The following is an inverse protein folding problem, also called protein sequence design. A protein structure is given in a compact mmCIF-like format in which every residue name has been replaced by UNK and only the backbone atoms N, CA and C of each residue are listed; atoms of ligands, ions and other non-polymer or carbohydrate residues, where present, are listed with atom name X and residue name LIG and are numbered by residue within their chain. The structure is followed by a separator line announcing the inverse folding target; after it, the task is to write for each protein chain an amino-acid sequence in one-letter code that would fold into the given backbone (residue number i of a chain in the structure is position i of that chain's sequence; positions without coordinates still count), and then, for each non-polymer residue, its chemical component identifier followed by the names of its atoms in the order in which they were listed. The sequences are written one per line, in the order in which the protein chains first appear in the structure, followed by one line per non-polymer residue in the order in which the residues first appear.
data_IF_214194879150
#
_entry.id   IF_214194879150
#
_cell.length_a   1.000
_cell.length_b   1.000
_cell.length_c   1.000
_cell.angle_alpha   90.00
_cell.angle_beta   90.00
_cell.angle_gamma   90.00
#
_symmetry.space_group_name_H-M   'P 1'
#
loop_
_entity.id
_entity.type
_entity.pdbx_description
1 polymer ?
#
# COMPACT_ATOMS: atom_id res chain seq x y z
N UNK A 1 22.28 -6.84 9.47
CA UNK A 1 21.99 -7.03 10.79
C UNK A 1 20.45 -6.28 11.47
N UNK A 2 20.18 -5.50 10.85
CA UNK A 2 18.74 -5.14 10.73
C UNK A 2 17.42 -5.36 9.93
N UNK A 3 18.39 -5.76 9.00
CA UNK A 3 17.00 -6.85 7.55
C UNK A 3 16.16 -7.86 8.37
N UNK A 4 17.28 -8.67 9.23
CA UNK A 4 16.68 -10.46 9.62
C UNK A 4 15.67 -9.59 10.75
N UNK A 5 16.03 -8.80 11.41
CA UNK A 5 15.08 -8.33 12.92
C UNK A 5 13.63 -8.21 12.30
N UNK A 6 13.60 -8.09 11.66
CA UNK A 6 12.29 -7.12 11.27
C UNK A 6 11.60 -8.49 10.69
N UNK A 7 12.04 -9.32 9.73
CA UNK A 7 11.42 -10.55 9.42
C UNK A 7 10.43 -10.93 10.13
N UNK A 8 11.20 -11.34 11.14
CA UNK A 8 11.53 -12.33 12.36
C UNK A 8 9.78 -11.44 13.49
N UNK A 9 9.98 -10.06 13.39
CA UNK A 9 8.40 -9.53 14.04
C UNK A 9 7.19 -10.46 13.61
N UNK A 10 7.34 -10.54 11.98
CA UNK A 10 6.12 -10.42 11.51
C UNK A 10 5.90 -11.99 11.56
N UNK A 11 6.50 -12.95 11.53
CA UNK A 11 6.29 -14.39 11.73
C UNK A 11 5.42 -15.24 12.21
N UNK A 12 5.23 -14.23 13.88
CA UNK A 12 4.47 -15.07 14.88
C UNK A 12 3.46 -14.08 15.19
N UNK A 13 3.20 -12.31 14.49
CA UNK A 13 2.14 -12.15 15.41
C UNK A 13 1.11 -12.14 14.30
N UNK A 14 -0.32 -12.69 14.24
CA UNK A 14 -1.49 -12.26 13.82
C UNK A 14 -1.57 -10.52 12.98
N UNK A 15 -1.77 -10.14 12.16
CA UNK A 15 -1.67 -8.66 11.27
C UNK A 15 -2.62 -7.36 12.23
N UNK A 16 -3.70 -8.22 12.63
CA UNK A 16 -4.55 -7.31 13.45
C UNK A 16 -4.09 -7.09 15.26
N UNK A 17 -3.06 -7.74 15.67
CA UNK A 17 -2.54 -7.85 17.22
C UNK A 17 -1.06 -6.45 16.82
N UNK A 18 -0.96 -6.28 15.55
CA UNK A 18 0.07 -5.19 15.53
C UNK A 18 -0.52 -3.88 15.41
N UNK A 19 0.08 -2.20 16.22
CA UNK A 19 -0.49 -1.18 16.48
C UNK A 19 -0.42 -0.24 15.39
N UNK A 20 0.24 -0.61 14.97
CA UNK A 20 0.60 -0.17 13.05
C UNK A 20 -0.88 -0.67 12.03
N UNK A 21 -1.31 -1.93 12.35
CA UNK A 21 -2.16 -2.55 11.61
C UNK A 21 -3.20 -2.28 11.55
N UNK A 22 -3.90 -1.60 10.57
CA UNK A 22 -5.53 -0.83 10.29
C UNK A 22 -5.64 -1.51 9.23
N UNK A 23 -7.18 -2.26 9.99
CA UNK A 23 -7.52 -2.92 8.50
C UNK A 23 -8.50 -2.29 7.41
N UNK A 24 -8.98 -1.10 7.89
CA UNK A 24 -9.39 0.26 6.88
C UNK A 24 -8.09 1.02 6.85
N UNK A 25 -7.79 1.85 6.14
CA UNK A 25 -6.54 2.85 5.98
C UNK A 25 -7.71 4.10 5.88
N UNK A 26 -8.45 4.64 6.82
CA UNK A 26 -9.64 5.91 6.49
C UNK A 26 -8.94 6.92 6.37
N UNK A 27 -7.68 7.23 7.40
CA UNK A 27 -6.77 8.52 7.71
C UNK A 27 -6.28 8.70 6.06
N UNK A 28 -5.30 7.40 5.37
CA UNK A 28 -4.61 7.67 4.21
C UNK A 28 -5.79 8.11 3.25
N UNK A 29 -7.31 7.20 2.98
CA UNK A 29 -8.30 7.39 2.09
C UNK A 29 -8.79 8.79 2.30
N UNK A 30 -9.32 9.20 3.44
CA UNK A 30 -9.26 10.71 3.90
C UNK A 30 -7.87 12.01 2.80
N UNK A 31 -6.73 11.65 3.14
CA UNK A 31 -6.00 12.46 2.65
C UNK A 31 -6.04 12.45 1.56
N UNK A 32 -6.34 11.83 1.19
CA UNK A 32 -6.32 11.59 -0.20
C UNK A 32 -7.13 12.20 -1.18
N UNK A 33 -8.43 12.49 -0.70
CA UNK A 33 -9.32 13.47 -0.83
C UNK A 33 -9.16 14.84 -0.80
N UNK A 34 -8.44 15.10 0.15
CA UNK A 34 -7.74 16.43 0.58
C UNK A 34 -6.71 16.93 -0.30
N UNK A 35 -5.75 15.87 -1.21
CA UNK A 35 -4.72 16.11 -1.76
C UNK A 35 -5.77 16.39 -3.47
N UNK A 36 -5.76 17.22 -4.18
CA UNK A 36 -6.05 17.58 -5.36
C UNK A 36 -5.61 16.93 -6.83
N UNK A 37 -5.47 15.34 -6.45
CA UNK A 37 -4.33 14.65 -7.13
C UNK A 37 -5.76 13.90 -8.23
N UNK A 38 -5.13 13.95 -9.49
CA UNK A 38 -6.10 13.34 -10.67
C UNK A 38 -5.46 11.96 -10.56
N UNK A 39 -7.12 10.91 -10.94
CA UNK A 39 -7.15 10.02 -11.17
C UNK A 39 -5.51 9.38 -12.01
N UNK A 40 -5.57 9.86 -13.03
CA UNK A 40 -4.17 9.66 -13.84
C UNK A 40 -2.85 10.11 -12.95
N UNK A 41 -2.81 10.83 -12.28
CA UNK A 41 -1.34 11.74 -11.33
C UNK A 41 -0.81 10.34 -11.24
N UNK A 42 0.85 10.06 -11.17
CA UNK A 42 1.35 9.30 -10.31
C UNK A 42 1.38 9.76 -8.92
N UNK A 43 0.89 7.95 -8.68
CA UNK A 43 1.03 7.76 -7.20
C UNK A 43 2.17 6.55 -6.95
N UNK A 44 2.86 7.04 -6.12
CA UNK A 44 3.49 6.20 -5.27
C UNK A 44 3.79 5.68 -3.65
N UNK A 45 2.96 4.33 -3.58
CA UNK A 45 2.79 4.05 -1.98
C UNK A 45 3.91 2.97 -1.75
N UNK A 46 4.50 3.90 -0.67
CA UNK A 46 6.50 3.57 0.15
C UNK A 46 5.85 2.36 0.82
N UNK A 47 6.05 1.38 0.98
CA UNK A 47 6.05 0.20 2.05
C UNK A 47 4.57 -0.12 2.09
N UNK A 48 3.85 -0.06 0.95
CA UNK A 48 2.80 -0.46 1.03
C UNK A 48 1.64 -1.80 1.81
N UNK A 49 3.64 -2.94 1.82
CA UNK A 49 3.55 -4.29 2.41
C UNK A 49 2.26 -4.87 1.30
N UNK A 50 1.13 -5.40 2.56
CA UNK A 50 -0.13 -6.31 1.98
C UNK A 50 -1.06 -5.42 1.37
N UNK A 51 -0.70 -4.87 0.44
CA UNK A 51 -1.11 -3.44 0.19
C UNK A 51 -2.77 -2.76 0.21
N UNK A 52 -3.91 -2.92 0.95
CA UNK A 52 -5.12 -1.82 0.93
C UNK A 52 -5.01 -1.02 0.20
N UNK A 53 -4.20 -0.38 0.71
CA UNK A 53 -4.23 1.17 0.15
C UNK A 53 -4.24 1.17 -1.42
N UNK A 54 -3.26 0.37 -1.78
CA UNK A 54 -3.47 0.67 -3.70
C UNK A 54 -4.72 0.37 -4.02
N UNK A 55 -5.37 -1.03 -3.76
CA UNK A 55 -6.37 -1.60 -3.98
C UNK A 55 -7.49 -0.61 -3.75
N UNK A 56 -8.10 0.15 -2.92
CA UNK A 56 -8.61 0.94 -2.75
C UNK A 56 -8.27 2.20 -3.43
N UNK A 57 -7.29 2.91 -4.01
CA UNK A 57 -7.22 3.50 -4.85
C UNK A 57 -7.31 3.40 -6.19
N UNK A 58 -7.03 1.74 -6.70
CA UNK A 58 -7.68 1.47 -7.29
C UNK A 58 -9.07 1.22 -7.91
N UNK A 59 -10.00 1.10 -6.83
CA UNK A 59 -11.50 0.86 -6.82
C UNK A 59 -11.81 2.38 -7.23
N UNK A 60 -11.47 3.42 -6.43
CA UNK A 60 -11.51 4.82 -6.73
C UNK A 60 -11.42 5.57 -7.83
N UNK A 61 -10.81 4.89 -8.69
CA UNK A 61 -10.37 5.49 -10.48
C UNK A 61 -9.00 5.29 -10.57
N UNK A 62 -8.26 5.45 -9.61
CA UNK A 62 -6.64 5.80 -10.11
C UNK A 62 -6.06 5.07 -10.95
N UNK A 63 -5.44 5.39 -11.70
CA UNK A 63 -4.64 4.15 -12.61
C UNK A 63 -2.99 4.25 -12.81
N UNK A 64 -2.85 4.83 -12.21
CA UNK A 64 -1.07 5.11 -12.14
C UNK A 64 -0.20 5.18 -10.79
N UNK A 65 -0.34 3.81 -10.47
CA UNK A 65 0.02 3.24 -9.20
C UNK A 65 1.03 2.07 -8.81
N UNK A 66 2.21 3.04 -8.62
CA UNK A 66 3.43 2.35 -7.76
C UNK A 66 3.17 1.58 -6.21
N UNK A 67 3.73 0.57 -6.32
CA UNK A 67 3.67 0.29 -4.86
C UNK A 67 5.32 -0.61 -4.73
N UNK A 68 6.00 -0.13 -3.94
CA UNK A 68 7.45 -0.07 -3.33
C UNK A 68 7.30 -0.66 -1.25
N UNK A 69 7.95 -1.72 -1.63
CA UNK A 69 7.80 -2.27 -0.67
C UNK A 69 9.62 -2.89 -0.03
N UNK A 70 9.71 -2.46 1.24
CA UNK A 70 11.26 -2.94 1.63
C UNK A 70 11.76 -4.49 2.02
N UNK A 71 10.89 -5.34 2.85
CA UNK A 71 10.47 -6.77 3.35
C UNK A 71 9.99 -7.55 2.95
N UNK A 72 9.36 -7.73 1.33
CA UNK A 72 9.88 -8.75 0.87
C UNK A 72 10.26 -8.80 -1.24
N UNK A 73 10.79 -8.97 -1.36
CA UNK A 73 11.00 -9.40 -3.28
C UNK A 73 9.59 -9.55 -4.04
N UNK A 74 8.69 -8.51 -3.64
CA UNK A 74 7.28 -8.43 -4.55
C UNK A 74 7.59 -7.04 -5.59
N UNK A 75 7.74 -7.16 -6.84
CA UNK A 75 7.25 -5.84 -7.80
C UNK A 75 6.19 -6.42 -8.39
N UNK A 76 5.01 -5.29 -8.00
CA UNK A 76 3.79 -5.73 -8.71
C UNK A 76 3.61 -4.23 -9.92
N UNK A 77 3.74 -4.61 -11.33
CA UNK A 77 3.48 -3.52 -11.85
C UNK A 77 2.06 -4.01 -12.37
N UNK A 78 0.93 -3.37 -12.23
CA UNK A 78 -0.63 -3.36 -12.47
C UNK A 78 -0.68 -2.61 -13.47
N UNK A 79 -0.44 -3.13 -14.94
CA UNK A 79 -1.09 -2.39 -15.62
C UNK A 79 -2.42 -2.81 -16.07
N UNK A 80 -3.88 -1.67 -15.32
CA UNK A 80 -5.24 -1.72 -15.72
C UNK A 80 -5.32 -1.31 -17.33
N UNK A 81 -5.24 -2.34 -18.61
CA UNK A 81 -5.61 -1.85 -19.86
C UNK A 81 -7.27 -1.56 -19.96
N UNK A 82 -7.29 -0.24 -19.71
CA UNK A 82 -9.04 -0.29 -19.99
C UNK A 82 -9.38 -0.57 -21.34
N UNK A 83 -10.96 -1.44 -20.86
CA UNK A 83 -11.71 -1.55 -21.77
C UNK A 83 -12.75 -0.44 -22.27
#
# INVERSE_FOLDING_TARGET
MEKEALGEYYTGKSLNKLSWHHPILTTSINLTKTLNISFTDAVINIDGGDSFLACYLLKMGYTNITVSVLLRKILFKINILGA
#
